data_IF_568346594370
#
_entry.id   IF_568346594370
#
_cell.length_a   1.000
_cell.length_b   1.000
_cell.length_c   1.000
_cell.angle_alpha   90.00
_cell.angle_beta   90.00
_cell.angle_gamma   90.00
#
_symmetry.space_group_name_H-M   'P 1'
#
loop_
_entity.id
_entity.type
_entity.pdbx_description
1 polymer ?
#
# COMPACT_ATOMS: atom_id res chain seq x y z
N UNK A 1 3.34 2.91 23.95
CA UNK A 1 2.07 2.56 22.87
C UNK A 1 2.84 1.59 21.93
N UNK A 2 2.41 0.50 22.38
CA UNK A 2 2.69 -1.11 21.19
C UNK A 2 2.34 -1.27 20.23
N UNK A 3 2.81 -1.12 18.99
CA UNK A 3 2.51 -1.14 17.25
C UNK A 3 2.61 -2.73 17.04
N UNK A 4 1.30 -3.41 16.38
CA UNK A 4 2.32 -4.54 15.59
C UNK A 4 1.93 -4.14 13.52
N UNK A 5 2.78 -4.31 13.20
CA UNK A 5 2.78 -3.87 11.77
C UNK A 5 2.65 -5.28 11.10
N UNK A 6 1.89 -5.60 10.44
CA UNK A 6 1.10 -6.32 9.05
C UNK A 6 2.02 -6.12 8.06
N UNK A 7 2.69 -7.26 7.61
CA UNK A 7 3.47 -6.89 6.66
C UNK A 7 5.05 -6.07 6.82
N UNK A 8 5.75 -7.37 6.14
CA UNK A 8 7.34 -6.89 6.17
C UNK A 8 8.14 -6.77 5.20
N UNK A 9 7.22 -6.05 4.08
CA UNK A 9 8.23 -5.21 3.11
C UNK A 9 8.61 -3.91 3.61
N UNK A 10 9.26 -3.37 2.11
CA UNK A 10 10.26 -1.88 2.17
C UNK A 10 9.09 -1.03 3.39
N UNK A 11 8.09 -0.80 2.75
CA UNK A 11 6.77 -0.13 3.43
C UNK A 11 6.67 -0.47 4.77
N UNK A 12 6.59 -1.85 5.34
CA UNK A 12 6.57 -2.29 6.76
C UNK A 12 7.75 -1.62 7.84
N UNK A 13 9.08 -2.31 6.77
CA UNK A 13 9.92 -1.85 7.36
C UNK A 13 10.36 -0.01 7.43
N UNK A 14 10.03 0.69 6.66
CA UNK A 14 9.91 2.16 6.66
C UNK A 14 8.76 2.51 7.94
N UNK A 15 7.84 1.98 8.09
CA UNK A 15 6.56 2.45 9.13
C UNK A 15 7.15 1.98 10.15
N UNK A 16 8.07 0.81 10.60
CA UNK A 16 8.47 0.68 11.65
C UNK A 16 9.55 1.46 11.90
N UNK A 17 10.43 2.08 11.34
CA UNK A 17 11.36 2.91 11.50
C UNK A 17 10.78 4.48 11.81
N UNK A 18 9.97 4.99 11.14
CA UNK A 18 9.43 6.16 11.90
C UNK A 18 8.55 5.95 13.59
N UNK A 19 7.79 5.07 13.68
CA UNK A 19 6.79 4.55 14.45
C UNK A 19 7.92 4.44 15.66
N UNK A 20 9.39 3.54 15.45
CA UNK A 20 10.25 3.71 16.48
C UNK A 20 10.93 5.44 17.16
N UNK A 21 10.82 5.88 16.01
CA UNK A 21 11.22 7.21 15.54
C UNK A 21 10.25 8.65 16.71
N UNK A 22 9.09 7.70 17.07
CA UNK A 22 8.37 8.75 18.61
C UNK A 22 8.14 8.25 19.56
N UNK A 23 9.20 6.70 20.00
CA UNK A 23 9.32 6.27 20.92
C UNK A 23 8.34 5.07 21.26
N UNK A 24 7.67 4.71 19.64
CA UNK A 24 6.86 3.46 19.99
C UNK A 24 7.44 2.02 20.43
N UNK A 25 7.14 1.03 20.45
CA UNK A 25 7.62 -0.35 20.59
C UNK A 25 6.95 -0.63 19.49
N UNK A 26 7.59 -1.52 18.40
CA UNK A 26 7.38 -1.46 17.02
C UNK A 26 7.70 -3.34 16.72
N UNK A 27 6.60 -4.07 16.97
CA UNK A 27 6.75 -5.48 16.17
C UNK A 27 6.15 -5.82 14.62
N UNK A 28 7.12 -6.55 13.82
CA UNK A 28 6.55 -6.83 12.41
C UNK A 28 6.35 -7.84 12.17
N UNK A 29 5.19 -8.14 12.00
CA UNK A 29 4.68 -9.29 11.59
C UNK A 29 4.83 -10.16 9.73
N UNK A 30 4.89 -11.20 9.63
CA UNK A 30 4.70 -11.46 8.31
C UNK A 30 5.03 -13.06 8.08
N UNK A 31 5.12 -13.81 7.53
CA UNK A 31 5.88 -15.02 6.80
C UNK A 31 7.38 -15.42 7.29
N UNK A 32 7.93 -14.11 7.04
CA UNK A 32 9.24 -14.59 7.08
C UNK A 32 9.76 -14.42 8.96
N UNK A 33 8.78 -13.81 9.78
CA UNK A 33 8.78 -13.82 11.12
C UNK A 33 7.51 -14.87 11.71
N UNK A 34 7.40 -15.77 11.04
CA UNK A 34 6.88 -16.85 11.37
C UNK A 34 4.85 -16.96 12.10
N UNK A 35 4.62 -15.80 11.04
CA UNK A 35 3.35 -15.08 10.92
C UNK A 35 2.30 -15.11 9.51
N UNK A 36 1.64 -15.95 9.58
CA UNK A 36 0.97 -15.93 8.23
C UNK A 36 -0.92 -15.35 8.29
N UNK A 37 -1.12 -14.04 8.02
CA UNK A 37 -2.52 -13.55 8.05
C UNK A 37 -3.29 -14.56 7.76
N UNK A 38 -2.88 -15.20 6.65
CA UNK A 38 -4.37 -15.82 6.61
C UNK A 38 -4.17 -17.38 6.90
N UNK A 39 -3.16 -17.94 7.84
CA UNK A 39 -3.92 -19.04 8.47
C UNK A 39 -3.66 -18.73 9.86
N UNK A 40 -2.95 -17.49 10.47
CA UNK A 40 -2.33 -17.93 12.07
C UNK A 40 -4.01 -17.14 12.88
N UNK A 41 -4.16 -17.31 14.20
CA UNK A 41 -4.73 -17.08 14.73
C UNK A 41 -4.03 -15.19 15.17
N UNK A 42 -4.27 -14.42 14.37
CA UNK A 42 -4.50 -12.77 14.38
C UNK A 42 -4.31 -12.21 15.82
N UNK A 43 -5.10 -12.83 16.52
CA UNK A 43 -5.85 -12.06 18.31
C UNK A 43 -4.47 -12.60 18.68
N UNK A 44 -4.01 -13.95 18.90
CA UNK A 44 -2.88 -14.48 19.64
C UNK A 44 -1.52 -13.76 19.31
N UNK A 45 -1.04 -13.96 17.82
CA UNK A 45 0.21 -13.56 17.27
C UNK A 45 0.09 -11.57 17.61
N UNK A 46 -0.93 -11.37 18.00
CA UNK A 46 -1.19 -9.60 18.11
C UNK A 46 -1.17 -9.12 19.01
N UNK A 47 -1.05 -10.62 20.10
CA UNK A 47 -1.65 -9.37 21.43
C UNK A 47 -0.54 -8.77 22.01
N UNK A 48 -1.54 -7.51 22.72
CA UNK A 48 -0.65 -6.40 23.45
C UNK A 48 -0.87 -5.57 22.26
N UNK A 49 -0.95 -5.70 21.18
CA UNK A 49 -0.79 -4.40 20.50
C UNK A 49 -1.76 -3.52 20.81
N UNK A 50 -1.69 -2.20 21.12
CA UNK A 50 -2.76 -0.84 21.22
C UNK A 50 -2.67 -0.31 19.96
N UNK A 51 -1.83 -0.78 19.02
CA UNK A 51 -2.63 -0.29 17.11
C UNK A 51 -1.84 -1.35 16.80
N UNK A 52 -2.74 -2.01 15.02
CA UNK A 52 -2.50 -2.68 14.03
C UNK A 52 -2.30 -2.12 12.84
N UNK A 53 -1.41 -1.92 12.39
CA UNK A 53 -0.75 -1.18 10.95
C UNK A 53 -1.12 -2.52 9.56
N UNK A 54 -2.03 -2.58 9.16
CA UNK A 54 -2.25 -3.20 8.14
C UNK A 54 -1.42 -2.88 6.73
N UNK A 55 0.04 -3.42 6.44
CA UNK A 55 0.64 -2.82 5.31
C UNK A 55 0.96 -4.05 4.46
N UNK A 56 0.21 -5.15 4.40
CA UNK A 56 -0.02 -6.61 3.75
C UNK A 56 -0.12 -5.61 2.02
N UNK A 57 0.63 -6.88 1.04
CA UNK A 57 0.85 -6.68 -0.36
C UNK A 57 1.05 -7.79 -0.67
N UNK A 58 0.17 -7.55 -2.09
CA UNK A 58 0.10 -9.17 -3.07
C UNK A 58 -0.11 -8.60 -4.42
N UNK A 59 1.56 -8.31 -5.11
CA UNK A 59 1.40 -7.73 -6.68
C UNK A 59 0.56 -8.93 -7.62
N UNK A 60 -0.30 -8.49 -7.89
CA UNK A 60 -0.73 -9.56 -9.60
C UNK A 60 -2.14 -8.12 -10.06
N UNK A 61 -2.33 -8.77 -11.38
CA UNK A 61 -2.94 -8.28 -11.93
C UNK A 61 -4.39 -8.83 -11.88
N UNK A 62 -4.66 -10.06 -11.55
CA UNK A 62 -5.72 -10.71 -11.44
C UNK A 62 -6.29 -10.18 -10.35
N UNK A 63 -7.65 -10.12 -10.78
CA UNK A 63 -8.76 -9.25 -9.81
C UNK A 63 -9.39 -9.94 -8.76
N UNK A 64 -9.32 -11.50 -9.44
CA UNK A 64 -9.82 -12.50 -8.37
C UNK A 64 -8.88 -12.75 -7.14
N UNK A 65 -7.43 -12.68 -7.79
CA UNK A 65 -6.65 -13.21 -6.73
C UNK A 65 -6.15 -11.87 -5.93
N UNK A 66 -6.39 -10.78 -6.47
CA UNK A 66 -5.88 -9.45 -5.66
C UNK A 66 -7.31 -9.59 -4.74
N UNK A 67 -8.61 -9.54 -5.11
CA UNK A 67 -9.92 -9.29 -4.12
C UNK A 67 -9.68 -10.68 -2.93
N UNK A 68 -9.61 -11.73 -3.25
CA UNK A 68 -8.78 -12.62 -2.18
C UNK A 68 -8.05 -12.40 -1.33
N UNK A 69 -6.93 -12.01 -1.83
CA UNK A 69 -5.79 -11.99 -1.19
C UNK A 69 -6.37 -10.80 -0.05
N UNK A 70 -6.56 -9.50 -0.18
CA UNK A 70 -7.03 -8.55 0.46
C UNK A 70 -7.69 -8.41 1.49
N UNK A 71 -9.11 -9.13 0.67
CA UNK A 71 -10.12 -8.89 2.51
C UNK A 71 -10.10 -9.92 2.69
N UNK A 72 -8.84 -11.42 2.83
CA UNK A 72 -9.09 -12.33 3.50
C UNK A 72 -8.22 -11.63 4.87
N UNK A 73 -7.05 -10.95 4.09
CA UNK A 73 -5.95 -10.18 5.09
C UNK A 73 -6.77 -9.29 6.03
N UNK A 74 -7.31 -8.42 5.20
CA UNK A 74 -8.68 -7.12 6.03
C UNK A 74 -8.87 -8.09 7.35
N UNK A 75 -9.82 -9.00 6.72
CA UNK A 75 -11.24 -9.90 7.69
C UNK A 75 -10.20 -10.27 8.60
N UNK A 76 -8.94 -10.96 8.47
CA UNK A 76 -8.17 -11.61 9.44
C UNK A 76 -7.85 -10.50 10.74
N UNK A 77 -6.82 -9.22 10.49
CA UNK A 77 -6.81 -8.36 10.78
C UNK A 77 -7.63 -7.64 11.44
N UNK A 78 -8.67 -7.09 11.09
CA UNK A 78 -9.67 -6.39 11.59
C UNK A 78 -10.35 -7.07 12.89
N UNK A 79 -10.34 -8.42 12.86
CA UNK A 79 -11.14 -9.19 13.56
C UNK A 79 -10.50 -9.53 15.22
N UNK A 80 -8.38 -9.48 14.81
CA UNK A 80 -7.74 -9.55 15.46
C UNK A 80 -7.79 -7.94 16.45
N UNK A 81 -7.94 -6.79 15.50
CA UNK A 81 -7.82 -5.43 16.22
C UNK A 81 -9.41 -5.12 16.93
N UNK A 82 -10.11 -6.16 16.75
CA UNK A 82 -11.92 -6.00 17.38
C UNK A 82 -11.81 -6.79 18.95
N UNK A 83 -11.25 -7.89 18.72
CA UNK A 83 -10.63 -8.73 19.89
C UNK A 83 -10.04 -8.39 21.10
N UNK A 84 -8.39 -7.53 20.43
CA UNK A 84 -7.78 -6.57 21.36
C UNK A 84 -8.10 -5.13 21.49
N UNK A 85 -9.00 -4.75 20.83
CA UNK A 85 -9.38 -3.42 21.13
C UNK A 85 -8.57 -2.32 21.04
N UNK A 86 -7.26 -3.02 20.03
CA UNK A 86 -6.86 -2.23 19.20
C UNK A 86 -7.39 -1.30 17.78
N UNK A 87 -6.84 -0.41 17.65
CA UNK A 87 -6.40 0.84 16.42
C UNK A 87 -6.35 -0.43 15.29
N UNK A 88 -7.09 -0.54 14.06
CA UNK A 88 -6.82 -0.38 13.10
C UNK A 88 -6.25 0.51 12.01
N UNK A 89 -5.08 0.31 11.89
CA UNK A 89 -4.47 1.90 10.52
C UNK A 89 -4.19 0.77 9.25
N UNK A 90 -4.94 1.32 8.59
CA UNK A 90 -4.99 0.50 7.26
C UNK A 90 -3.91 1.12 5.72
N UNK A 91 -2.84 0.49 5.77
CA UNK A 91 -2.41 1.51 4.22
C UNK A 91 -2.64 0.97 2.88
N UNK A 92 -3.50 1.94 2.47
CA UNK A 92 -3.96 1.71 1.15
C UNK A 92 -3.75 2.67 -0.59
N UNK A 93 -4.68 2.91 -0.94
CA UNK A 93 -3.38 3.76 -2.59
C UNK A 93 -4.58 4.48 -3.02
N UNK A 94 -4.05 6.09 -3.08
CA UNK A 94 -4.87 7.11 -3.61
C UNK A 94 -5.55 6.79 -5.07
N UNK A 95 -6.96 7.03 -5.39
CA UNK A 95 -7.68 6.61 -6.30
C UNK A 95 -8.16 5.05 -6.86
N UNK A 96 -8.33 4.55 -5.78
CA UNK A 96 -8.00 3.11 -5.83
C UNK A 96 -9.75 2.24 -6.19
N UNK A 97 -10.60 3.80 -5.96
CA UNK A 97 -11.93 3.04 -5.85
C UNK A 97 -12.42 4.01 -7.07
N UNK A 98 -11.56 4.65 -8.33
CA UNK A 98 -11.98 5.03 -9.14
C UNK A 98 -12.49 3.87 -10.21
N UNK A 99 -13.76 3.92 -11.13
CA UNK A 99 -14.07 2.81 -12.06
C UNK A 99 -13.30 2.33 -12.82
N UNK A 100 -12.84 3.83 -13.82
CA UNK A 100 -11.85 3.59 -14.28
C UNK A 100 -10.35 2.25 -14.09
N UNK A 101 -10.33 2.04 -13.15
CA UNK A 101 -9.11 1.45 -12.71
C UNK A 101 -9.04 0.67 -12.13
N UNK A 102 -10.54 -0.07 -11.92
CA UNK A 102 -10.71 -1.30 -11.44
C UNK A 102 -11.14 -2.77 -12.23
N UNK A 103 -10.42 -2.23 -13.50
CA UNK A 103 -10.09 -3.34 -14.24
C UNK A 103 -8.68 -3.96 -14.37
N UNK A 104 -7.80 -3.07 -13.35
CA UNK A 104 -6.50 -3.42 -12.88
C UNK A 104 -6.60 -4.16 -11.79
N UNK A 105 -6.12 -5.69 -11.25
CA UNK A 105 -6.27 -6.83 -9.96
C UNK A 105 -6.05 -5.45 -8.84
N UNK A 106 -4.75 -5.22 -8.91
CA UNK A 106 -4.34 -4.85 -7.52
C UNK A 106 -5.25 -3.54 -7.24
N UNK A 107 -5.38 -2.52 -8.07
CA UNK A 107 -6.57 -1.64 -7.11
C UNK A 107 -7.94 -1.84 -7.08
N UNK A 108 -8.17 -3.20 -7.89
CA UNK A 108 -9.73 -3.59 -7.40
C UNK A 108 -9.62 -4.04 -6.13
N UNK A 109 -8.48 -5.04 -5.94
CA UNK A 109 -8.19 -5.72 -4.31
C UNK A 109 -8.01 -4.87 -3.06
N UNK A 110 -7.22 -3.58 -3.52
CA UNK A 110 -7.50 -2.21 -2.54
C UNK A 110 -8.48 -1.57 -2.19
N UNK A 111 -9.56 -1.32 -2.92
CA UNK A 111 -10.96 -0.88 -3.11
C UNK A 111 -11.60 -2.13 -2.11
N UNK A 112 -11.88 -3.02 -2.30
CA UNK A 112 -12.53 -4.22 -1.69
C UNK A 112 -11.94 -4.49 -0.39
N UNK A 113 -10.52 -4.35 -0.27
CA UNK A 113 -9.73 -4.13 1.28
C UNK A 113 -10.20 -2.98 1.66
N UNK A 114 -10.37 -1.78 1.25
CA UNK A 114 -10.61 -0.76 2.03
C UNK A 114 -12.40 -0.69 2.45
N UNK A 115 -13.28 -1.23 1.79
CA UNK A 115 -14.51 -1.32 2.42
C UNK A 115 -14.87 -2.43 3.26
N UNK A 116 -14.07 -3.29 3.06
CA UNK A 116 -14.01 -4.61 4.26
C UNK A 116 -13.52 -4.08 5.91
N UNK A 117 -12.37 -2.89 5.14
CA UNK A 117 -11.91 -2.71 6.63
C UNK A 117 -12.73 -1.90 7.17
N UNK A 118 -13.66 -0.92 6.39
CA UNK A 118 -14.73 0.28 6.78
C UNK A 118 -15.97 -0.43 7.67
N UNK A 119 -16.59 -1.91 7.13
CA UNK A 119 -17.01 -2.29 7.63
C UNK A 119 -16.99 -3.12 8.91
N UNK A 120 -15.73 -3.24 9.11
CA UNK A 120 -15.93 -4.71 10.11
C UNK A 120 -14.90 -4.06 11.33
N UNK A 121 -14.18 -2.91 11.03
CA UNK A 121 -13.15 -2.61 11.88
C UNK A 121 -14.06 -1.46 13.11
N UNK A 122 -13.69 -1.51 14.06
CA UNK A 122 -14.71 -1.05 15.23
C UNK A 122 -14.37 0.37 15.55
N UNK A 123 -12.93 0.58 15.34
CA UNK A 123 -11.55 1.80 15.58
C UNK A 123 -10.69 1.34 14.13
N UNK A 124 -10.54 2.52 13.38
CA UNK A 124 -10.05 2.49 12.30
C UNK A 124 -10.09 3.84 11.82
N UNK A 125 -8.51 3.67 10.81
CA UNK A 125 -7.89 4.90 10.35
C UNK A 125 -7.18 4.65 8.84
N UNK A 126 -7.74 5.11 7.81
CA UNK A 126 -7.18 4.95 6.48
C UNK A 126 -6.05 6.18 6.15
N UNK A 127 -4.64 5.53 5.36
CA UNK A 127 -3.65 6.12 5.08
C UNK A 127 -3.68 5.78 3.06
N UNK A 128 -3.86 6.50 2.05
CA UNK A 128 -3.95 6.87 1.34
C UNK A 128 -2.63 7.11 0.56
N UNK A 129 -1.95 6.72 0.12
CA UNK A 129 -0.43 7.07 -0.55
C UNK A 129 -0.46 6.90 -1.99
N UNK A 130 -0.05 7.74 -3.14
CA UNK A 130 0.10 7.61 -4.41
C UNK A 130 1.63 6.46 -4.18
N UNK A 131 1.76 6.23 -5.72
CA UNK A 131 2.80 5.21 -5.89
C UNK A 131 4.34 6.12 -5.54
N UNK A 132 5.13 5.26 -4.97
CA UNK A 132 6.43 5.13 -4.49
C UNK A 132 7.23 5.10 -5.45
N UNK A 133 8.56 5.88 -4.69
CA UNK A 133 9.71 6.00 -6.34
C UNK A 133 10.14 4.47 -6.31
N UNK A 134 10.18 3.96 -5.33
CA UNK A 134 10.24 2.52 -5.36
C UNK A 134 10.03 1.83 -6.56
N UNK A 135 8.77 2.20 -7.23
CA UNK A 135 7.92 1.69 -7.86
C UNK A 135 8.39 1.41 -9.37
N UNK A 136 9.71 2.09 -9.73
CA UNK A 136 10.03 2.50 -10.71
C UNK A 136 10.99 0.96 -10.51
N UNK A 137 12.02 0.68 -9.53
CA UNK A 137 12.81 -0.19 -9.71
C UNK A 137 11.83 -1.38 -9.48
N UNK A 138 10.92 -1.96 -8.82
CA UNK A 138 9.67 -2.95 -8.54
C UNK A 138 8.93 -3.25 -10.04
N UNK A 139 9.16 -2.39 -11.09
CA UNK A 139 8.34 -2.43 -12.70
C UNK A 139 9.20 -3.30 -13.33
N UNK A 140 10.52 -2.07 -13.15
CA UNK A 140 11.68 -3.23 -14.07
C UNK A 140 12.12 -4.70 -13.69
N UNK A 141 12.15 -5.50 -12.40
CA UNK A 141 11.87 -6.78 -11.81
C UNK A 141 10.65 -7.39 -12.29
N UNK A 142 9.55 -6.73 -12.22
CA UNK A 142 8.54 -7.44 -12.06
C UNK A 142 8.22 -7.64 -13.81
N UNK A 143 8.36 -6.80 -14.36
CA UNK A 143 7.76 -6.85 -16.07
C UNK A 143 9.76 -7.21 -17.11
N UNK A 144 10.41 -7.57 -16.34
CA UNK A 144 11.40 -8.21 -16.78
C UNK A 144 10.93 -9.64 -17.79
N UNK A 145 11.60 -9.54 -19.35
CA UNK A 145 11.57 -10.53 -20.21
C UNK A 145 12.72 -10.81 -20.95
N UNK A 146 14.00 -11.42 -20.24
CA UNK A 146 15.20 -11.49 -20.37
C UNK A 146 15.88 -10.40 -20.71
N UNK A 147 16.71 -9.90 -21.65
CA UNK A 147 16.92 -8.81 -21.30
C UNK A 147 16.46 -7.17 -21.74
N UNK A 148 15.16 -7.34 -21.62
CA UNK A 148 14.18 -6.05 -21.40
C UNK A 148 13.06 -6.15 -20.78
N UNK A 149 13.04 -5.03 -20.49
CA UNK A 149 11.39 -4.63 -19.24
C UNK A 149 10.99 -3.74 -19.66
N UNK A 150 8.95 -4.52 -19.54
CA UNK A 150 8.30 -3.46 -19.77
C UNK A 150 7.96 -2.57 -19.35
N UNK A 151 7.87 -1.11 -19.75
CA UNK A 151 7.50 0.22 -18.83
C UNK A 151 6.52 0.59 -19.04
N UNK A 152 5.30 0.23 -18.48
CA UNK A 152 3.56 1.00 -19.12
C UNK A 152 3.74 2.68 -18.77
N UNK A 153 3.10 2.75 -19.81
CA UNK A 153 2.60 3.92 -19.72
C UNK A 153 1.53 4.97 -18.74
N UNK A 154 1.63 5.50 -17.90
CA UNK A 154 1.00 5.68 -16.72
C UNK A 154 2.02 7.06 -16.35
N UNK A 155 1.17 7.81 -15.72
CA UNK A 155 1.32 9.19 -14.80
C UNK A 155 0.73 9.24 -13.77
N UNK A 156 1.73 9.61 -12.59
CA UNK A 156 1.43 9.21 -11.16
C UNK A 156 2.04 10.95 -10.38
N UNK A 157 1.73 11.11 -9.31
CA UNK A 157 2.42 11.79 -8.23
C UNK A 157 3.39 10.88 -7.75
N UNK A 158 4.51 10.70 -7.76
CA UNK A 158 5.10 9.54 -6.60
C UNK A 158 5.95 10.50 -5.49
N UNK A 159 5.80 9.24 -4.68
CA UNK A 159 5.96 10.08 -2.98
C UNK A 159 7.27 9.05 -2.40
N UNK A 160 8.28 9.46 -1.57
CA UNK A 160 8.67 8.63 -0.80
C UNK A 160 8.57 7.82 0.16
N UNK A 161 8.69 6.88 0.82
CA UNK A 161 8.64 6.20 1.16
C UNK A 161 8.45 6.56 2.78
N UNK A 162 9.34 7.05 3.29
CA UNK A 162 9.60 7.62 4.53
C UNK A 162 8.25 8.54 4.53
N UNK A 163 7.71 9.45 3.51
CA UNK A 163 6.59 9.98 4.00
C UNK A 163 5.65 9.71 4.16
N UNK A 164 5.30 8.41 3.24
CA UNK A 164 4.54 7.23 3.59
C UNK A 164 4.35 6.86 5.00
N UNK A 165 5.82 6.51 5.56
CA UNK A 165 5.50 5.98 6.82
C UNK A 165 5.46 7.02 7.85
N UNK A 166 5.52 8.00 7.62
CA UNK A 166 5.55 9.24 8.58
C UNK A 166 4.36 9.57 8.64
N UNK A 167 2.69 9.74 7.73
CA UNK A 167 1.85 9.57 7.57
C UNK A 167 1.24 8.59 7.78
N UNK A 168 1.33 7.19 8.14
CA UNK A 168 1.30 6.42 8.76
C UNK A 168 1.50 6.22 10.38
N UNK A 169 2.89 6.92 10.82
CA UNK A 169 2.75 6.77 12.02
C UNK A 169 1.96 8.02 12.76
N UNK A 170 1.42 9.11 11.86
CA UNK A 170 0.79 10.18 12.44
C UNK A 170 -0.68 9.39 12.53
N UNK A 171 -0.85 8.41 11.92
CA UNK A 171 -2.54 7.92 11.75
C UNK A 171 -2.34 7.28 12.82
N UNK A 172 -1.17 6.12 13.70
CA UNK A 172 -1.19 5.26 14.47
C UNK A 172 -1.36 5.94 15.80
N UNK A 173 -0.99 7.30 15.79
CA UNK A 173 -0.55 8.24 17.01
C UNK A 173 -1.65 9.03 17.29
N UNK A 174 -2.54 9.59 16.56
CA UNK A 174 -3.61 9.88 16.32
C UNK A 174 -4.72 9.55 17.44
N UNK A 175 -5.76 10.13 18.75
CA UNK A 175 -6.25 9.49 18.93
C UNK A 175 -8.00 9.03 18.41
N UNK A 176 -7.81 10.14 17.13
CA UNK A 176 -8.94 10.49 16.83
C UNK A 176 -9.24 9.08 15.84
N UNK A 177 -10.63 8.59 15.50
CA UNK A 177 -10.69 7.31 14.92
C UNK A 177 -11.39 7.74 13.44
N UNK A 178 -11.63 6.93 12.67
CA UNK A 178 -12.43 7.11 11.13
C UNK A 178 -11.65 8.29 10.41
N UNK A 179 -10.36 8.79 10.38
CA UNK A 179 -9.67 9.33 9.59
C UNK A 179 -8.94 8.87 8.54
N UNK A 180 -9.50 10.00 7.35
CA UNK A 180 -8.48 9.40 5.83
C UNK A 180 -7.31 10.17 6.02
N UNK A 181 -5.98 10.16 5.48
CA UNK A 181 -5.05 10.61 5.44
C UNK A 181 -4.77 10.62 4.33
N UNK A 182 -3.77 11.42 3.28
CA UNK A 182 -3.71 11.38 2.17
C UNK A 182 -2.43 11.93 1.73
N UNK A 183 -1.46 11.26 1.46
CA UNK A 183 -0.04 11.87 0.87
C UNK A 183 0.23 11.13 -0.73
N UNK A 184 0.67 12.52 -1.22
CA UNK A 184 1.37 12.60 -2.97
C UNK A 184 2.61 13.12 -2.79
N UNK A 185 3.54 13.26 -3.35
CA UNK A 185 4.61 13.64 -3.81
C UNK A 185 3.85 15.12 -4.36
N UNK A 186 5.48 15.96 -4.62
CA UNK A 186 5.02 17.52 -5.41
C UNK A 186 4.61 17.22 -6.59
N UNK A 187 5.45 16.48 -7.55
CA UNK A 187 5.48 16.52 -9.09
C UNK A 187 4.33 15.36 -9.37
N UNK A 188 4.16 15.52 -10.77
CA UNK A 188 3.57 14.54 -11.63
C UNK A 188 4.39 14.05 -12.50
N UNK A 189 5.02 12.94 -12.72
CA UNK A 189 5.66 12.29 -13.15
C UNK A 189 5.29 11.21 -14.31
N UNK A 190 5.62 10.82 -15.16
CA UNK A 190 5.34 9.27 -15.92
C UNK A 190 6.29 8.12 -15.26
N UNK A 191 5.78 6.95 -15.40
CA UNK A 191 6.80 6.28 -14.76
C UNK A 191 8.15 5.90 -15.86
N UNK A 192 8.16 6.05 -16.89
CA UNK A 192 9.49 6.52 -18.03
C UNK A 192 10.43 7.61 -17.22
N UNK A 193 9.74 8.71 -16.76
CA UNK A 193 10.84 9.51 -16.30
C UNK A 193 11.41 8.89 -14.86
N UNK A 194 10.67 8.01 -14.31
CA UNK A 194 10.76 7.66 -12.82
C UNK A 194 12.07 6.52 -13.31
N UNK A 195 11.84 5.52 -14.32
CA UNK A 195 12.71 4.48 -14.76
C UNK A 195 14.07 5.47 -14.93
N UNK A 196 14.13 6.21 -15.66
CA UNK A 196 15.28 7.07 -16.14
C UNK A 196 15.84 7.59 -15.32
N UNK A 197 15.66 7.61 -13.85
CA UNK A 197 16.21 8.23 -13.01
C UNK A 197 16.99 7.35 -11.99
N UNK A 198 16.88 6.27 -12.54
CA UNK A 198 17.32 4.92 -11.38
C UNK A 198 18.85 4.65 -11.77
N UNK A 199 19.75 4.48 -10.68
CA UNK A 199 21.08 4.55 -10.85
C UNK A 199 21.78 3.64 -11.55
N UNK A 200 20.96 2.62 -11.98
CA UNK A 200 21.19 1.19 -12.44
C UNK A 200 19.89 0.86 -13.06
N UNK A 201 19.99 0.06 -14.38
CA UNK A 201 18.72 -0.65 -14.39
C UNK A 201 19.43 -2.09 -14.54
N UNK A 202 18.51 -3.01 -14.50
CA UNK A 202 18.40 -4.90 -14.73
C UNK A 202 18.32 -5.23 -16.13
N UNK A 203 17.42 -4.47 -16.62
CA UNK A 203 17.20 -4.73 -18.08
C UNK A 203 16.80 -3.33 -18.87
N UNK A 204 17.07 -3.13 -20.10
CA UNK A 204 16.72 -2.51 -20.90
C UNK A 204 15.13 -1.76 -20.89
N UNK A 205 14.64 -1.04 -20.75
CA UNK A 205 13.13 -0.75 -20.82
C UNK A 205 12.80 0.17 -22.23
N UNK A 206 11.30 -0.53 -22.37
CA UNK A 206 11.10 -0.43 -23.43
C UNK A 206 9.17 -0.36 -23.33
N UNK A 207 9.41 0.93 -23.96
CA UNK A 207 7.80 1.70 -23.25
C UNK A 207 6.72 0.42 -23.59
N UNK A 208 5.68 0.15 -23.09
CA UNK A 208 4.31 -0.59 -23.30
C UNK A 208 3.16 0.47 -23.34
N UNK A 209 2.07 0.23 -24.31
CA UNK A 209 1.15 1.85 -23.66
C UNK A 209 -0.29 0.32 -24.28
N UNK A 210 -1.06 0.17 -23.33
CA UNK A 210 -2.28 -0.29 -23.17
C UNK A 210 -3.30 0.51 -23.66
N UNK A 211 -3.67 0.38 -24.90
CA UNK A 211 -4.86 1.77 -25.31
C UNK A 211 -6.20 1.51 -24.70
N UNK A 212 -6.46 0.64 -24.08
CA UNK A 212 -7.52 0.64 -23.73
C UNK A 212 -8.12 0.80 -21.97
N UNK A 213 -8.97 0.64 -21.76
CA UNK A 213 -9.24 0.14 -20.29
C UNK A 213 -8.31 1.17 -19.48
N UNK A 214 -8.05 0.43 -17.92
CA UNK A 214 -7.35 0.83 -17.30
C UNK A 214 -5.90 1.67 -17.32
N UNK A 215 -5.43 0.79 -18.65
CA UNK A 215 -4.14 0.96 -19.43
C UNK A 215 -4.43 2.98 -19.92
N UNK A 216 -5.75 2.95 -20.63
CA UNK A 216 -5.90 4.09 -20.74
C UNK A 216 -6.31 4.89 -19.82
N UNK A 217 -6.29 4.93 -18.80
CA UNK A 217 -6.67 5.66 -17.57
C UNK A 217 -5.59 5.85 -16.81
N UNK A 218 -5.06 4.98 -16.25
CA UNK A 218 -3.50 5.52 -16.47
C UNK A 218 -2.52 6.28 -16.89
N UNK A 219 -3.08 5.98 -17.82
CA UNK A 219 -1.94 7.29 -18.88
C UNK A 219 -2.54 8.28 -19.31
N UNK A 220 -3.76 9.01 -19.02
CA UNK A 220 -4.63 10.15 -18.73
C UNK A 220 -4.60 10.77 -17.95
N UNK A 221 -3.53 10.00 -16.43
CA UNK A 221 -3.32 10.41 -15.19
C UNK A 221 -4.88 10.12 -14.02
N UNK A 222 -5.50 9.37 -14.55
CA UNK A 222 -6.65 8.51 -13.21
C UNK A 222 -5.65 8.34 -11.93
N UNK A 223 -4.37 7.87 -11.69
CA UNK A 223 -3.58 7.68 -10.68
C UNK A 223 -2.85 9.18 -10.25
N UNK A 224 -2.98 10.18 -10.80
CA UNK A 224 -2.68 11.37 -9.94
C UNK A 224 -3.87 11.97 -9.29
N UNK A 225 -3.80 12.25 -7.79
CA UNK A 225 -4.64 12.60 -7.32
C UNK A 225 -4.74 14.50 -7.60
N UNK A 226 -6.35 14.40 -6.94
CA UNK A 226 -6.49 15.88 -6.79
C UNK A 226 -5.46 16.88 -6.18
N UNK A 227 -5.63 17.90 -6.09
CA UNK A 227 -4.94 19.69 -5.56
C UNK A 227 -4.95 19.40 -4.25
N UNK A 228 -5.89 18.87 -3.62
CA UNK A 228 -6.15 18.75 -2.12
C UNK A 228 -5.41 17.29 -1.49
N UNK A 229 -4.78 16.56 -2.28
CA UNK A 229 -3.88 15.94 -1.40
C UNK A 229 -2.64 16.65 -1.08
N UNK A 230 -2.50 16.82 -0.21
CA UNK A 230 -0.39 17.08 0.27
C UNK A 230 0.76 16.31 -0.05
N UNK A 231 1.24 17.14 -0.70
CA UNK A 231 2.01 16.53 -0.86
C UNK A 231 3.66 16.20 0.34
#
# INVERSE_FOLDING_TARGET
MKVAVVGAGDSGKAIKRALQATGAQVTLHSRRTGFDVLRDDGAAALSGADVIVEATGRFTTSKRVATDFFTRSTRAVSAAANALGARHVLLSIVNCDLPEVQGYGYFAGKCAQERLAQDLSKRMSLVRSTQWFEFAEQNMERMRYGPVSLVPSMRMRPVSLDSVAETVAQAALSETDGQTYQVAGPEVMTLWEMTAQLPSLVARPVPLVVPTGWGLAFRRGALVPGDDVPA
#
